data_IF_311027221133
#
_entry.id   IF_311027221133
#
_cell.length_a   1.000
_cell.length_b   1.000
_cell.length_c   1.000
_cell.angle_alpha   90.00
_cell.angle_beta   90.00
_cell.angle_gamma   90.00
#
_symmetry.space_group_name_H-M   'P 1'
#
loop_
_entity.id
_entity.type
_entity.pdbx_description
1 polymer ?
#
# COMPACT_ATOMS: atom_id res chain seq x y z
N UNK A 1 39.04 -33.40 20.51
CA UNK A 1 39.00 -31.39 20.21
C UNK A 1 38.33 -31.36 18.82
N UNK A 2 37.65 -31.04 18.17
CA UNK A 2 36.63 -30.58 17.19
C UNK A 2 35.76 -29.72 17.45
N UNK A 3 35.92 -28.39 16.93
CA UNK A 3 35.07 -27.30 17.44
C UNK A 3 34.34 -26.82 16.21
N UNK A 4 33.32 -26.57 16.78
CA UNK A 4 31.90 -25.92 16.12
C UNK A 4 31.74 -24.68 14.98
N UNK A 5 30.68 -24.99 14.60
CA UNK A 5 29.99 -23.97 13.98
C UNK A 5 30.24 -23.17 12.34
N UNK A 6 29.50 -23.23 11.74
CA UNK A 6 27.97 -21.84 11.22
C UNK A 6 27.49 -22.56 9.86
N UNK A 7 26.51 -22.18 10.08
CA UNK A 7 25.23 -21.64 9.69
C UNK A 7 25.52 -20.10 8.78
N UNK A 8 24.60 -20.44 7.64
CA UNK A 8 24.63 -19.10 6.56
C UNK A 8 23.16 -19.47 6.05
N UNK A 9 22.15 -19.02 7.06
CA UNK A 9 21.04 -19.29 6.92
C UNK A 9 20.86 -17.75 5.72
N UNK A 10 20.39 -18.27 4.47
CA UNK A 10 20.36 -16.69 3.56
C UNK A 10 18.97 -16.45 3.50
N UNK A 11 18.00 -15.90 4.17
CA UNK A 11 16.67 -15.09 4.43
C UNK A 11 16.66 -14.25 3.25
N UNK A 12 16.71 -14.51 2.12
CA UNK A 12 16.75 -13.29 1.18
C UNK A 12 15.00 -12.88 1.13
N UNK A 13 14.99 -11.76 1.41
CA UNK A 13 13.71 -10.73 1.51
C UNK A 13 13.04 -11.09 0.11
N UNK A 14 12.06 -12.04 0.03
CA UNK A 14 11.34 -12.53 -0.86
C UNK A 14 10.34 -11.16 -0.90
N UNK A 15 10.77 -10.03 -1.83
CA UNK A 15 10.11 -9.09 -2.33
C UNK A 15 9.00 -9.83 -3.15
N UNK A 16 7.65 -10.07 -3.06
CA UNK A 16 6.78 -10.28 -4.23
C UNK A 16 6.84 -9.50 -5.05
N UNK A 17 7.06 -9.64 -6.06
CA UNK A 17 7.60 -8.63 -7.61
C UNK A 17 6.25 -8.76 -8.01
N UNK A 18 5.45 -8.25 -7.48
CA UNK A 18 3.98 -7.93 -8.27
C UNK A 18 4.13 -6.20 -8.35
N UNK A 19 3.18 -5.87 -9.72
CA UNK A 19 3.15 -4.15 -9.72
C UNK A 19 2.00 -3.86 -9.18
N UNK A 20 2.36 -2.73 -8.04
CA UNK A 20 1.23 -2.25 -6.82
C UNK A 20 -0.19 -1.09 -8.08
N UNK A 21 -1.12 -1.78 -7.58
CA UNK A 21 -2.47 -1.08 -8.56
C UNK A 21 -3.20 -0.40 -7.38
N UNK A 22 -4.27 0.42 -7.67
CA UNK A 22 -5.04 1.43 -6.94
C UNK A 22 -6.09 0.57 -6.83
N UNK A 23 -6.46 0.64 -5.40
CA UNK A 23 -7.08 -0.48 -4.80
C UNK A 23 -6.85 -1.84 -4.28
N UNK A 24 -5.66 -2.07 -5.03
CA UNK A 24 -5.11 -3.43 -4.08
C UNK A 24 -4.99 -3.17 -2.32
N UNK A 25 -5.38 -4.24 -1.48
CA UNK A 25 -5.96 -4.29 -0.30
C UNK A 25 -4.15 -5.21 0.30
N UNK A 26 -3.39 -4.78 1.12
CA UNK A 26 -2.10 -5.25 0.95
C UNK A 26 -2.18 -5.32 2.57
N UNK A 27 -0.82 -6.47 3.22
CA UNK A 27 -1.06 -6.82 4.96
C UNK A 27 0.62 -6.43 4.75
N UNK A 28 1.19 -5.20 5.47
CA UNK A 28 2.64 -4.88 5.67
C UNK A 28 2.79 -5.61 6.58
N UNK A 29 3.91 -5.94 6.78
CA UNK A 29 4.64 -6.10 8.43
C UNK A 29 6.50 -5.82 8.19
N UNK A 30 6.87 -5.62 8.54
CA UNK A 30 8.22 -5.09 9.20
C UNK A 30 9.13 -5.63 10.88
N UNK A 31 9.32 -6.68 10.81
CA UNK A 31 10.07 -6.92 12.35
C UNK A 31 10.91 -5.85 12.88
N UNK A 32 10.76 -6.09 14.03
CA UNK A 32 11.11 -4.66 15.20
C UNK A 32 13.15 -4.68 15.22
N UNK A 33 13.65 -4.08 14.55
CA UNK A 33 14.79 -4.01 14.72
C UNK A 33 15.42 -2.77 15.89
N UNK A 34 16.61 -2.81 16.07
CA UNK A 34 16.57 -1.93 17.28
C UNK A 34 16.74 -0.55 16.92
N UNK A 35 16.64 0.48 17.33
CA UNK A 35 17.13 2.06 17.03
C UNK A 35 17.30 2.70 18.56
N UNK A 36 17.93 3.56 18.14
CA UNK A 36 18.42 4.50 19.70
C UNK A 36 17.45 6.27 19.54
N UNK A 37 16.47 6.19 20.88
CA UNK A 37 16.12 7.66 20.95
C UNK A 37 16.98 8.54 21.23
N UNK A 38 16.56 9.64 20.64
CA UNK A 38 17.11 10.92 20.46
C UNK A 38 16.97 12.22 21.03
N UNK A 39 15.35 11.99 20.72
CA UNK A 39 14.33 12.76 21.75
C UNK A 39 12.96 12.68 21.89
N UNK A 40 12.69 12.68 22.96
CA UNK A 40 10.88 12.71 23.52
C UNK A 40 10.29 13.50 23.47
N UNK A 41 9.46 14.04 22.77
CA UNK A 41 8.24 15.26 22.83
C UNK A 41 6.87 14.81 23.45
N UNK A 42 5.96 15.27 23.92
CA UNK A 42 4.98 14.45 23.83
C UNK A 42 4.15 14.35 22.89
N UNK A 43 4.36 14.90 21.76
CA UNK A 43 3.71 14.18 20.68
C UNK A 43 4.47 13.08 19.76
N UNK A 44 5.70 12.84 20.01
CA UNK A 44 6.46 12.40 18.87
C UNK A 44 7.92 11.46 20.22
N UNK A 45 8.33 10.33 18.97
CA UNK A 45 9.74 9.92 19.58
C UNK A 45 10.30 9.78 18.42
N UNK A 46 11.85 10.80 18.61
CA UNK A 46 12.80 10.66 17.42
C UNK A 46 13.67 9.68 17.86
N UNK A 47 13.72 9.16 16.71
CA UNK A 47 14.62 7.97 16.70
C UNK A 47 15.73 7.91 15.90
N UNK A 48 17.27 7.75 15.84
CA UNK A 48 18.01 7.47 14.55
C UNK A 48 17.79 6.49 13.69
N UNK A 49 17.12 6.30 12.08
CA UNK A 49 16.73 5.63 11.72
C UNK A 49 17.34 4.43 11.23
N UNK A 50 16.80 3.40 11.34
CA UNK A 50 17.93 1.87 11.70
C UNK A 50 18.20 1.66 10.02
N UNK A 51 17.34 2.12 9.26
CA UNK A 51 17.67 1.18 7.56
C UNK A 51 18.02 2.50 6.41
N UNK A 52 17.92 3.74 6.69
CA UNK A 52 18.24 4.59 5.75
C UNK A 52 19.49 5.52 5.56
N UNK A 53 20.57 5.69 4.73
CA UNK A 53 21.40 6.51 4.89
C UNK A 53 21.13 7.91 4.83
N UNK A 54 21.79 8.80 5.60
CA UNK A 54 21.74 9.97 4.53
C UNK A 54 22.45 10.49 3.32
N UNK A 55 21.95 10.79 2.44
CA UNK A 55 22.35 11.37 1.22
C UNK A 55 23.52 12.73 0.96
N UNK A 56 24.32 12.48 1.10
CA UNK A 56 25.35 13.40 1.04
C UNK A 56 25.43 14.32 -0.27
N UNK A 57 24.39 13.48 -0.96
CA UNK A 57 24.92 14.73 -3.12
C UNK A 57 22.98 15.10 -2.83
N UNK A 58 22.75 15.35 -1.94
CA UNK A 58 21.20 15.91 -1.83
C UNK A 58 21.36 17.40 -1.33
N UNK A 59 21.60 17.58 -2.83
CA UNK A 59 21.54 19.08 -2.88
C UNK A 59 19.89 20.14 -2.55
N UNK A 60 20.43 21.05 -1.66
CA UNK A 60 19.01 21.82 -0.82
C UNK A 60 17.94 21.05 -0.26
N UNK A 61 18.11 19.89 -0.28
CA UNK A 61 17.25 18.97 0.56
C UNK A 61 18.33 18.40 2.12
N UNK A 62 18.39 18.58 3.26
CA UNK A 62 19.25 17.88 4.06
C UNK A 62 18.38 17.18 5.14
N UNK A 63 18.39 15.88 5.43
CA UNK A 63 17.80 14.56 6.41
C UNK A 63 19.24 14.67 7.25
N UNK A 64 19.22 14.62 8.77
CA UNK A 64 19.90 14.60 9.67
C UNK A 64 19.87 12.31 10.15
N UNK A 65 19.17 12.05 9.47
CA UNK A 65 19.19 10.20 9.78
C UNK A 65 17.94 9.85 10.79
N UNK A 66 17.21 11.06 11.10
CA UNK A 66 16.23 11.13 12.50
C UNK A 66 15.12 10.94 11.91
N UNK A 67 14.10 10.38 12.22
CA UNK A 67 12.44 9.85 12.07
C UNK A 67 11.70 10.53 13.38
N UNK A 68 11.10 11.12 13.19
CA UNK A 68 9.86 11.22 14.35
C UNK A 68 8.77 10.38 14.17
N UNK A 69 7.83 9.62 15.00
CA UNK A 69 7.30 9.06 15.16
C UNK A 69 6.41 9.47 16.03
N UNK A 70 4.78 9.43 15.93
CA UNK A 70 3.52 9.54 16.65
C UNK A 70 4.21 8.55 18.41
N UNK A 71 3.58 9.52 19.36
CA UNK A 71 4.50 8.62 20.94
C UNK A 71 3.14 7.79 21.37
N UNK A 72 1.89 8.07 20.66
CA UNK A 72 0.61 7.09 21.08
C UNK A 72 -0.80 7.45 20.50
N UNK A 73 -1.49 6.57 20.52
CA UNK A 73 -2.80 6.72 20.37
C UNK A 73 -3.64 8.19 20.24
N UNK A 74 -3.19 8.82 21.42
CA UNK A 74 -3.67 10.63 21.26
C UNK A 74 -3.05 11.56 20.69
N UNK A 75 -2.01 10.92 20.02
CA UNK A 75 -1.26 12.30 18.89
C UNK A 75 -1.73 12.40 17.58
N UNK A 76 -1.80 13.46 17.36
CA UNK A 76 -2.07 13.75 15.50
C UNK A 76 -1.30 13.15 14.90
N UNK A 77 -1.58 11.97 13.66
CA UNK A 77 -0.95 11.31 12.76
C UNK A 77 -0.63 9.66 13.19
N UNK A 78 -0.82 9.52 14.50
CA UNK A 78 -1.15 8.14 15.08
C UNK A 78 -1.67 7.00 14.26
N UNK A 79 -3.06 7.62 13.52
CA UNK A 79 -3.50 6.48 12.71
C UNK A 79 -3.48 6.32 11.80
N UNK A 80 -2.51 7.56 10.74
CA UNK A 80 -1.71 6.93 10.03
C UNK A 80 -0.68 6.38 9.33
N UNK A 81 0.41 6.34 10.95
CA UNK A 81 1.80 5.91 11.07
C UNK A 81 1.25 4.61 10.78
N UNK A 82 2.29 3.75 10.19
CA UNK A 82 1.94 2.06 10.60
C UNK A 82 3.35 1.39 11.15
N UNK A 83 4.45 1.79 11.28
CA UNK A 83 5.35 1.86 12.16
C UNK A 83 5.00 2.37 13.40
N UNK A 84 5.38 1.64 14.25
CA UNK A 84 5.20 1.10 16.29
C UNK A 84 6.84 0.72 16.68
N UNK A 85 6.45 1.40 17.52
CA UNK A 85 7.76 1.63 18.34
C UNK A 85 7.40 0.54 19.91
N UNK A 86 8.76 -0.20 20.51
CA UNK A 86 8.48 -0.83 21.41
C UNK A 86 10.01 -0.22 22.10
N UNK A 87 9.76 -0.17 23.77
CA UNK A 87 8.45 -0.33 24.67
C UNK A 87 7.67 1.35 23.95
N UNK A 88 6.48 1.36 24.73
CA UNK A 88 5.67 2.75 24.23
C UNK A 88 6.14 3.43 24.75
N UNK A 89 6.06 5.04 24.06
CA UNK A 89 6.63 6.31 24.46
C UNK A 89 6.67 6.35 25.99
N UNK A 90 5.78 6.60 26.92
CA UNK A 90 5.78 6.78 28.07
C UNK A 90 6.65 6.03 29.15
N UNK A 91 6.89 5.04 28.33
CA UNK A 91 8.34 4.15 28.98
C UNK A 91 10.05 4.08 28.56
N UNK A 92 10.35 4.92 27.69
CA UNK A 92 11.04 5.06 26.83
C UNK A 92 11.68 6.39 27.94
N UNK A 93 13.15 5.97 28.10
CA UNK A 93 13.70 7.72 28.21
C UNK A 93 14.95 8.27 27.06
N UNK A 94 15.52 9.59 26.61
CA UNK A 94 16.21 9.71 25.91
C UNK A 94 17.21 8.75 25.86
N UNK A 95 18.42 8.45 24.87
CA UNK A 95 18.96 7.70 24.81
C UNK A 95 18.72 6.32 24.91
N UNK A 96 17.69 5.76 25.49
CA UNK A 96 17.47 4.92 25.51
C UNK A 96 17.57 3.89 24.25
N UNK A 97 17.68 2.40 24.00
CA UNK A 97 17.46 1.83 23.19
C UNK A 97 15.99 1.29 22.64
N UNK A 98 15.26 1.81 21.47
CA UNK A 98 14.16 0.90 21.60
C UNK A 98 14.05 -0.13 20.40
N UNK A 99 12.74 -0.51 20.10
CA UNK A 99 12.50 -1.05 18.73
C UNK A 99 11.73 -0.71 17.37
N UNK A 100 11.50 -0.88 16.15
CA UNK A 100 11.00 0.38 15.33
C UNK A 100 10.49 -0.90 14.36
N UNK A 101 9.08 -1.25 14.03
CA UNK A 101 8.99 -2.01 13.20
C UNK A 101 7.28 -1.73 12.56
N UNK A 102 6.82 -2.45 11.72
CA UNK A 102 5.26 -2.75 11.78
C UNK A 102 4.76 -3.79 11.52
N UNK A 103 4.08 -4.28 12.80
CA UNK A 103 3.32 -5.23 13.23
C UNK A 103 2.42 -5.85 11.99
N UNK A 104 1.61 -6.75 11.99
CA UNK A 104 0.75 -6.88 10.76
C UNK A 104 -0.06 -5.81 10.43
N UNK A 105 -0.09 -5.17 9.21
CA UNK A 105 -1.22 -4.30 9.10
C UNK A 105 -1.85 -4.29 8.16
N UNK A 106 -3.17 -4.41 7.86
CA UNK A 106 -3.87 -4.47 6.68
C UNK A 106 -3.50 -2.67 6.18
N UNK A 107 -3.85 -2.34 4.73
CA UNK A 107 -3.52 -1.07 3.94
C UNK A 107 -4.45 -1.23 2.65
N UNK A 108 -5.26 -0.52 1.88
CA UNK A 108 -5.61 -0.47 0.92
C UNK A 108 -4.44 0.48 -0.04
N UNK A 109 -4.59 0.55 -1.23
CA UNK A 109 -3.70 1.50 -2.06
C UNK A 109 -4.61 2.48 -2.72
N UNK A 110 -4.13 3.83 -2.69
CA UNK A 110 -4.92 5.00 -3.19
C UNK A 110 -4.20 5.34 -4.31
N UNK A 111 -2.80 5.16 -4.13
CA UNK A 111 -2.11 5.83 -5.12
C UNK A 111 -0.89 5.19 -5.31
N UNK A 112 -0.50 5.18 -6.97
CA UNK A 112 0.74 4.69 -7.38
C UNK A 112 1.68 5.40 -8.22
N UNK A 113 2.77 5.98 -7.90
CA UNK A 113 3.56 7.31 -8.87
C UNK A 113 4.87 6.28 -8.90
N UNK A 114 5.25 6.60 -10.19
CA UNK A 114 6.62 6.24 -10.57
C UNK A 114 7.41 7.47 -10.51
N UNK A 115 8.56 7.55 -10.04
CA UNK A 115 9.51 8.72 -9.40
C UNK A 115 10.77 8.96 -10.33
N UNK A 116 10.66 9.23 -11.74
CA UNK A 116 11.71 8.86 -12.50
C UNK A 116 11.66 10.70 -13.35
N UNK A 117 13.15 11.07 -12.77
CA UNK A 117 14.07 10.82 -12.22
C UNK A 117 13.34 10.35 -10.68
N UNK A 118 14.61 9.34 -9.55
CA UNK A 118 14.43 9.27 -8.54
C UNK A 118 14.29 10.55 -7.92
N UNK A 119 13.47 10.64 -6.60
CA UNK A 119 12.77 11.69 -5.95
C UNK A 119 13.96 12.21 -4.72
N UNK A 120 15.12 13.63 -4.87
CA UNK A 120 15.68 13.73 -3.47
C UNK A 120 14.77 14.28 -2.82
N UNK A 121 15.26 13.16 -1.72
CA UNK A 121 14.74 13.16 -0.23
C UNK A 121 15.45 13.76 1.18
N UNK A 122 16.63 13.71 0.92
CA UNK A 122 17.86 13.98 1.87
C UNK A 122 18.61 12.74 2.33
N UNK A 123 17.71 11.21 1.82
CA UNK A 123 17.90 10.43 2.15
C UNK A 123 18.68 8.96 0.81
N UNK A 124 19.24 8.22 1.34
CA UNK A 124 19.32 6.77 0.28
C UNK A 124 18.81 5.80 0.98
N UNK A 125 17.72 4.82 -0.02
CA UNK A 125 18.10 5.28 -1.00
C UNK A 125 16.79 6.23 -1.99
N UNK A 126 17.06 7.14 -2.81
CA UNK A 126 16.39 8.01 -3.46
C UNK A 126 14.97 7.15 -3.84
N UNK A 127 13.83 7.52 -3.22
CA UNK A 127 12.66 7.36 -3.72
C UNK A 127 12.70 7.14 -5.61
N UNK A 128 11.77 6.10 -5.97
CA UNK A 128 12.14 5.99 -7.18
C UNK A 128 10.55 5.04 -7.30
N UNK A 129 9.62 4.96 -6.57
CA UNK A 129 7.98 4.63 -6.80
C UNK A 129 7.39 5.39 -4.92
N UNK A 130 6.36 5.42 -5.30
CA UNK A 130 5.70 5.71 -3.91
C UNK A 130 4.17 5.08 -4.30
N UNK A 131 4.06 4.49 -2.95
CA UNK A 131 2.80 3.37 -2.92
C UNK A 131 2.18 4.49 -1.51
N UNK A 132 0.89 4.81 -1.80
CA UNK A 132 0.17 5.82 -0.86
C UNK A 132 -0.99 4.64 -0.52
N UNK A 133 -1.22 4.29 0.89
CA UNK A 133 -1.82 3.33 1.24
C UNK A 133 -2.66 4.15 2.03
N UNK A 134 -4.08 3.89 2.84
CA UNK A 134 -4.93 3.60 3.96
C UNK A 134 -4.67 2.91 4.73
N UNK A 135 -4.57 2.94 6.33
CA UNK A 135 -4.89 1.78 7.02
C UNK A 135 -6.59 1.43 6.41
N UNK A 136 -6.77 -0.35 7.30
CA UNK A 136 -8.02 -0.61 7.17
C UNK A 136 -8.77 0.32 8.19
N UNK A 137 -10.04 0.69 7.97
CA UNK A 137 -11.19 1.30 8.22
C UNK A 137 -10.83 2.92 8.25
N UNK A 138 -9.93 3.50 7.50
CA UNK A 138 -10.21 4.99 6.69
C UNK A 138 -10.73 4.72 5.06
N UNK A 139 -11.32 5.78 5.45
CA UNK A 139 -12.16 6.07 3.62
C UNK A 139 -11.05 7.00 3.19
N UNK A 140 -11.10 7.09 1.91
CA UNK A 140 -10.58 8.40 1.53
C UNK A 140 -10.99 9.79 1.34
N UNK A 141 -11.13 10.71 1.56
CA UNK A 141 -11.60 11.81 1.56
C UNK A 141 -10.62 12.99 0.67
N UNK A 142 -11.39 13.43 -0.47
CA UNK A 142 -11.22 14.31 -1.42
C UNK A 142 -11.16 15.61 -1.19
N UNK A 143 -11.59 16.01 0.16
CA UNK A 143 -11.37 17.49 0.30
C UNK A 143 -9.55 17.58 0.82
N UNK A 144 -8.74 16.34 1.26
CA UNK A 144 -7.67 16.41 1.88
C UNK A 144 -6.57 16.18 0.59
N UNK A 145 -5.86 17.25 1.11
CA UNK A 145 -4.43 17.24 -0.09
C UNK A 145 -3.66 15.64 0.05
N UNK A 146 -3.89 16.06 1.21
CA UNK A 146 -2.60 15.02 1.41
C UNK A 146 -3.25 13.59 2.91
N UNK A 147 -3.57 12.59 1.99
CA UNK A 147 -4.12 11.36 2.71
C UNK A 147 -2.89 10.01 2.87
N UNK A 148 -3.34 9.30 4.33
CA UNK A 148 -2.24 8.30 3.97
C UNK A 148 -1.14 8.27 4.19
N UNK A 149 -0.17 7.07 4.34
CA UNK A 149 1.18 6.68 4.24
C UNK A 149 1.79 6.47 2.84
N UNK A 150 2.73 6.67 2.78
CA UNK A 150 3.58 6.79 1.30
C UNK A 150 4.57 5.51 2.29
N UNK A 151 4.88 4.76 1.24
CA UNK A 151 6.55 3.73 1.04
C UNK A 151 7.10 3.50 -0.60
N UNK A 152 8.21 3.10 -0.43
CA UNK A 152 8.77 3.10 -1.50
C UNK A 152 9.03 1.26 -1.58
N UNK A 153 8.91 0.76 -2.50
CA UNK A 153 8.57 -0.70 -2.23
C UNK A 153 9.94 -1.01 -2.56
N UNK A 154 10.91 -0.31 -2.85
CA UNK A 154 12.41 -0.89 -3.47
C UNK A 154 13.17 0.11 -2.42
N UNK A 155 12.97 0.72 -0.99
CA UNK A 155 13.50 0.90 -0.02
C UNK A 155 14.16 0.10 0.61
N UNK A 156 15.16 0.44 1.56
CA UNK A 156 16.05 -0.49 2.61
C UNK A 156 15.52 -1.21 3.74
N UNK A 157 13.96 -0.54 3.67
CA UNK A 157 13.21 -1.29 4.91
C UNK A 157 12.95 -3.00 4.90
N UNK A 158 13.06 -3.78 5.93
CA UNK A 158 12.96 -4.96 5.63
C UNK A 158 11.28 -5.02 5.50
N UNK A 159 10.49 -4.46 4.79
CA UNK A 159 9.05 -4.89 4.31
C UNK A 159 8.63 -6.06 3.72
N UNK A 160 8.16 -6.96 4.75
CA UNK A 160 7.11 -7.87 3.81
C UNK A 160 5.44 -7.46 3.42
N UNK A 161 5.45 -7.36 2.10
CA UNK A 161 4.05 -6.88 1.70
C UNK A 161 3.88 -8.57 0.86
N UNK A 162 2.46 -8.92 1.54
CA UNK A 162 1.45 -9.56 0.97
C UNK A 162 0.28 -8.83 -0.10
N UNK A 163 -0.04 -9.29 -0.77
CA UNK A 163 -1.18 -8.98 -1.59
C UNK A 163 -2.72 -9.84 -1.33
N UNK A 164 -3.59 -9.11 -0.37
CA UNK A 164 -4.92 -9.67 -0.07
C UNK A 164 -6.05 -9.74 -0.66
N UNK A 165 -5.97 -8.94 -1.49
CA UNK A 165 -6.98 -8.67 -2.49
C UNK A 165 -6.52 -7.70 -3.73
N UNK A 166 -6.92 -8.02 -5.02
CA UNK A 166 -6.96 -6.98 -6.53
C UNK A 166 -8.88 -7.13 -6.52
N UNK A 167 -9.12 -6.09 -6.70
CA UNK A 167 -10.20 -5.91 -7.28
C UNK A 167 -10.00 -5.94 -9.11
N UNK A 168 -10.94 -6.85 -9.94
CA UNK A 168 -10.79 -6.40 -11.22
C UNK A 168 -9.66 -7.67 -11.50
N UNK A 169 -9.36 -8.43 -10.30
CA UNK A 169 -7.62 -9.26 -10.63
C UNK A 169 -7.48 -10.04 -12.06
N UNK A 170 -8.84 -10.34 -13.11
CA UNK A 170 -8.80 -10.64 -14.80
C UNK A 170 -8.31 -9.40 -15.53
N UNK A 171 -8.84 -8.29 -15.23
CA UNK A 171 -8.33 -6.89 -15.90
C UNK A 171 -7.00 -6.59 -15.92
N UNK A 172 -6.83 -5.92 -16.86
CA UNK A 172 -5.59 -4.96 -17.15
C UNK A 172 -5.84 -3.51 -17.39
N UNK A 173 -5.35 -2.86 -16.80
CA UNK A 173 -5.69 -1.30 -17.00
C UNK A 173 -5.56 -1.17 -18.27
N UNK A 174 -6.29 -0.51 -19.21
CA UNK A 174 -6.71 -0.31 -20.19
C UNK A 174 -7.50 -1.02 -21.40
N UNK A 175 -7.48 -2.12 -20.80
CA UNK A 175 -8.60 -3.54 -21.33
C UNK A 175 -10.10 -2.52 -21.61
N UNK A 176 -10.36 -2.89 -23.10
CA UNK A 176 -11.81 -2.85 -23.39
C UNK A 176 -12.94 -4.13 -23.40
N UNK A 177 -13.95 -3.98 -22.43
CA UNK A 177 -14.74 -5.07 -22.52
C UNK A 177 -15.96 -4.23 -22.66
N UNK A 178 -17.11 -5.42 -23.64
CA UNK A 178 -18.26 -4.77 -23.68
C UNK A 178 -18.64 -5.94 -22.49
N UNK A 179 -20.10 -5.03 -21.97
CA UNK A 179 -20.83 -5.95 -20.58
C UNK A 179 -21.86 -5.91 -21.42
N UNK A 180 -23.12 -7.06 -20.46
CA UNK A 180 -23.99 -8.20 -20.81
C UNK A 180 -25.31 -6.82 -21.59
N UNK A 181 -25.40 -5.75 -21.87
CA UNK A 181 -26.62 -4.91 -22.44
C UNK A 181 -25.35 -4.66 -23.38
N UNK A 182 -24.62 -5.06 -23.83
CA UNK A 182 -23.52 -4.62 -25.41
C UNK A 182 -22.78 -3.51 -25.18
N UNK A 183 -22.81 -2.63 -24.08
CA UNK A 183 -21.98 -1.42 -24.19
C UNK A 183 -20.64 -1.64 -23.69
N UNK A 184 -20.27 -0.95 -24.44
CA UNK A 184 -18.33 -0.63 -24.10
C UNK A 184 -18.06 0.36 -23.30
N UNK A 185 -16.58 0.06 -22.76
CA UNK A 185 -16.38 -0.10 -21.71
C UNK A 185 -14.44 0.25 -21.65
N UNK A 186 -13.63 1.22 -20.81
CA UNK A 186 -12.43 0.70 -20.91
C UNK A 186 -12.61 0.99 -19.27
N UNK A 187 -11.80 -0.24 -18.56
CA UNK A 187 -11.16 -0.18 -17.44
C UNK A 187 -10.14 0.61 -17.00
N UNK A 188 -9.73 1.59 -16.49
CA UNK A 188 -9.16 2.56 -16.31
C UNK A 188 -8.28 2.09 -14.39
N UNK A 189 -9.29 1.10 -14.16
CA UNK A 189 -8.22 1.36 -12.85
C UNK A 189 -9.30 0.91 -11.57
N UNK A 190 -9.20 0.30 -10.58
CA UNK A 190 -10.39 -0.17 -9.60
C UNK A 190 -11.55 1.31 -9.41
N UNK A 191 -12.57 0.97 -10.37
CA UNK A 191 -13.64 1.75 -9.41
C UNK A 191 -13.63 2.92 -10.82
N UNK A 192 -12.42 3.27 -11.48
CA UNK A 192 -12.59 3.81 -12.71
C UNK A 192 -13.19 3.23 -14.05
N UNK A 193 -14.37 3.40 -14.28
CA UNK A 193 -14.84 3.02 -15.59
C UNK A 193 -14.94 4.08 -16.58
N UNK A 194 -14.60 4.11 -18.03
CA UNK A 194 -14.98 4.62 -19.29
C UNK A 194 -16.01 4.24 -19.73
N UNK A 195 -17.02 4.73 -19.88
CA UNK A 195 -17.74 4.17 -21.40
C UNK A 195 -17.95 4.98 -22.22
N UNK A 196 -17.58 4.00 -23.64
CA UNK A 196 -17.46 5.04 -24.59
C UNK A 196 -18.57 5.63 -25.76
N UNK A 197 -19.46 5.57 -25.33
CA UNK A 197 -20.62 6.62 -25.85
C UNK A 197 -20.42 7.74 -25.34
N UNK A 198 -19.85 7.98 -23.84
CA UNK A 198 -19.87 9.66 -23.19
C UNK A 198 -20.71 9.51 -22.28
N UNK A 199 -21.52 8.45 -22.04
CA UNK A 199 -22.52 8.72 -20.86
C UNK A 199 -21.73 8.75 -19.43
N UNK A 200 -22.65 9.66 -18.35
CA UNK A 200 -22.41 9.45 -17.23
C UNK A 200 -21.80 8.47 -16.44
N UNK A 201 -20.37 8.91 -15.64
CA UNK A 201 -19.74 7.07 -14.63
C UNK A 201 -20.72 6.46 -14.53
N UNK A 202 -20.58 5.23 -14.50
CA UNK A 202 -21.70 4.25 -13.92
C UNK A 202 -20.68 2.70 -14.38
N UNK A 203 -20.65 1.87 -13.15
CA UNK A 203 -20.53 -0.07 -13.49
C UNK A 203 -21.04 -0.61 -14.42
N UNK A 204 -20.16 -1.47 -15.17
CA UNK A 204 -20.49 -2.21 -16.15
C UNK A 204 -21.40 -3.77 -15.83
N UNK A 205 -22.33 -4.10 -16.50
CA UNK A 205 -23.55 -4.87 -15.75
C UNK A 205 -22.52 -6.01 -16.29
N UNK A 206 -22.28 -6.98 -15.51
CA UNK A 206 -21.72 -8.62 -15.77
C UNK A 206 -22.53 -9.41 -16.72
N UNK A 207 -21.83 -9.87 -17.11
CA UNK A 207 -20.71 -10.66 -17.76
C UNK A 207 -19.96 -9.52 -18.21
N UNK A 208 -18.67 -9.42 -18.54
CA UNK A 208 -18.09 -9.05 -19.34
C UNK A 208 -17.31 -9.36 -20.60
N UNK A 209 -17.35 -9.11 -21.44
CA UNK A 209 -16.70 -9.55 -22.51
C UNK A 209 -15.34 -8.74 -23.37
N UNK A 210 -13.97 -9.13 -22.94
CA UNK A 210 -13.10 -8.37 -23.32
C UNK A 210 -12.92 -8.38 -25.12
N UNK A 211 -13.11 -7.30 -25.47
CA UNK A 211 -12.42 -6.45 -26.66
C UNK A 211 -11.25 -6.37 -26.99
N UNK A 212 -10.35 -5.89 -26.76
CA UNK A 212 -8.97 -5.51 -26.55
C UNK A 212 -8.92 -5.31 -25.45
N UNK A 213 -7.28 -5.88 -25.76
CA UNK A 213 -5.84 -5.53 -24.81
C UNK A 213 -4.72 -5.12 -25.44
N UNK A 214 -4.38 -3.90 -24.68
CA UNK A 214 -3.51 -3.32 -25.72
C UNK A 214 -3.72 -2.93 -27.11
N UNK A 215 -4.78 -2.63 -27.37
CA UNK A 215 -5.70 -2.70 -28.78
C UNK A 215 -5.46 -3.93 -29.56
N UNK A 216 -5.49 -5.16 -29.37
CA UNK A 216 -5.34 -6.31 -30.37
C UNK A 216 -6.05 -6.93 -29.72
N UNK A 217 -6.75 -8.17 -29.88
CA UNK A 217 -7.58 -9.03 -29.36
C UNK A 217 -6.42 -9.96 -28.96
N UNK A 218 -7.35 -10.60 -27.36
CA UNK A 218 -6.57 -11.63 -26.93
C UNK A 218 -8.02 -12.81 -26.72
N UNK A 219 -7.65 -13.83 -27.55
CA UNK A 219 -8.72 -15.11 -26.85
C UNK A 219 -8.57 -15.75 -25.60
N UNK A 220 -7.59 -16.11 -25.35
CA UNK A 220 -7.66 -16.11 -24.19
C UNK A 220 -7.80 -15.56 -22.87
N UNK A 221 -7.13 -14.22 -22.51
CA UNK A 221 -7.77 -13.20 -21.85
C UNK A 221 -9.32 -13.20 -21.72
N UNK A 222 -9.82 -12.80 -22.98
CA UNK A 222 -11.19 -13.31 -23.38
C UNK A 222 -12.22 -14.48 -22.60
N UNK A 223 -11.33 -15.26 -22.76
CA UNK A 223 -12.23 -16.36 -22.28
C UNK A 223 -11.83 -16.38 -20.43
N UNK A 224 -10.69 -15.64 -19.88
CA UNK A 224 -10.46 -15.69 -18.08
C UNK A 224 -11.84 -14.20 -17.80
N UNK A 225 -11.19 -13.34 -18.70
CA UNK A 225 -12.43 -12.88 -17.99
C UNK A 225 -13.88 -12.62 -18.26
N UNK A 226 -14.33 -13.41 -18.82
CA UNK A 226 -15.94 -14.19 -19.51
C UNK A 226 -16.16 -15.06 -18.16
N UNK A 227 -15.33 -15.88 -18.01
CA UNK A 227 -15.60 -16.86 -16.96
C UNK A 227 -15.19 -16.11 -16.16
N UNK A 228 -14.59 -15.51 -15.63
CA UNK A 228 -14.77 -14.45 -13.92
C UNK A 228 -15.84 -13.88 -13.89
N UNK A 229 -16.25 -13.43 -14.96
CA UNK A 229 -17.69 -12.49 -14.64
C UNK A 229 -19.18 -12.91 -14.93
N UNK A 230 -19.33 -14.46 -15.29
CA UNK A 230 -20.26 -15.13 -15.47
C UNK A 230 -20.80 -15.39 -14.17
N UNK A 231 -20.55 -14.87 -12.69
CA UNK A 231 -20.92 -14.80 -12.10
C UNK A 231 -20.58 -13.62 -10.84
N UNK A 232 -21.71 -13.50 -9.77
CA UNK A 232 -21.49 -12.30 -9.49
C UNK A 232 -21.58 -10.77 -10.22
N UNK A 233 -20.79 -9.86 -9.49
CA UNK A 233 -21.65 -8.72 -9.70
C UNK A 233 -19.99 -7.16 -9.38
N UNK A 234 -20.34 -6.38 -10.06
CA UNK A 234 -19.32 -5.03 -9.61
C UNK A 234 -19.79 -4.69 -8.11
N UNK A 235 -21.22 -4.84 -8.04
CA UNK A 235 -21.61 -4.43 -6.51
C UNK A 235 -20.71 -5.62 -5.31
N UNK A 236 -21.05 -6.26 -5.67
CA UNK A 236 -20.13 -7.74 -4.80
C UNK A 236 -18.87 -7.33 -4.96
N UNK A 237 -17.96 -6.97 -5.55
CA UNK A 237 -16.65 -6.90 -5.56
C UNK A 237 -16.19 -5.29 -4.96
N UNK A 238 -17.29 -4.87 -4.86
CA UNK A 238 -17.12 -3.68 -4.37
C UNK A 238 -17.39 -3.69 -2.58
N UNK A 239 -18.16 -5.16 -2.25
CA UNK A 239 -18.54 -4.77 -1.18
C UNK A 239 -17.83 -5.94 -0.48
N UNK A 240 -16.79 -7.06 -1.37
CA UNK A 240 -15.40 -7.68 -1.17
C UNK A 240 -14.51 -6.45 -0.60
N UNK A 241 -14.44 -5.70 -1.59
CA UNK A 241 -13.53 -4.59 -1.00
C UNK A 241 -13.41 -4.27 0.33
N UNK A 242 -14.64 -3.33 0.34
CA UNK A 242 -15.06 -2.58 1.72
C UNK A 242 -15.21 -3.08 2.95
N UNK A 243 -15.33 -4.83 2.65
CA UNK A 243 -14.97 -5.63 4.00
C UNK A 243 -13.41 -6.17 4.47
N UNK A 244 -12.98 -6.25 2.85
CA UNK A 244 -11.38 -5.90 3.46
C UNK A 244 -11.00 -4.79 3.74
N UNK A 245 -11.18 -3.86 3.49
CA UNK A 245 -10.41 -2.51 3.62
C UNK A 245 -11.19 -1.91 5.22
N UNK A 246 -11.69 -2.87 5.52
CA UNK A 246 -12.53 -2.44 6.98
C UNK A 246 -13.37 -1.21 7.04
N UNK A 247 -14.33 -1.21 6.03
CA UNK A 247 -15.02 0.10 5.63
C UNK A 247 -16.61 -0.32 5.82
N UNK A 248 -16.60 -1.44 5.93
CA UNK A 248 -18.22 -1.54 6.19
C UNK A 248 -18.15 -1.64 7.39
N UNK A 249 -19.77 -0.48 7.59
CA UNK A 249 -19.96 -0.65 9.12
C UNK A 249 -20.37 -1.98 10.24
N UNK A 250 -19.44 -1.60 11.13
CA UNK A 250 -19.79 -2.63 12.43
C UNK A 250 -21.04 -2.79 12.20
N UNK A 251 -22.01 -3.83 12.01
CA UNK A 251 -23.75 -4.10 12.55
C UNK A 251 -23.85 -3.23 14.10
N UNK A 252 -24.46 -2.24 14.11
CA UNK A 252 -25.47 -1.95 15.63
C UNK A 252 -25.68 -3.15 15.68
N UNK A 253 -24.93 -4.09 16.75
CA UNK A 253 -25.93 -5.13 17.85
C UNK A 253 -26.73 -4.07 18.67
N UNK A 254 -28.03 -3.38 17.86
CA UNK A 254 -28.89 -2.76 18.83
C UNK A 254 -29.61 -4.41 19.41
N UNK A 255 -29.21 -5.04 20.87
CA UNK A 255 -29.99 -5.90 21.88
C UNK A 255 -29.10 -5.91 22.89
#
# INVERSE_FOLDING_TARGET
MECDARVGDGLGSVAVAFEYRVGDILELSCPFTEARVTELTADDVHVEWPWWAVDPDSDGVRWNGVVALAAGPDTLGWDREVFRIQPAAGELAPDAVCRIGIPPTVVHVIAVRNLDPPRVTGWLPRPRREVVCLRAGQSLDAALADQGSAFDPEDDIPRRVELLFRPYAFLEIGDEVADSGGRAWRFRGAWDWQPFDGAEPAAPTWPLLLLTRDGDSDDAAAVDVTEATLAGSHDEELARWNDLAGLTPARSTDE
#
